data_IF_194375394913
#
_entry.id   IF_194375394913
#
_cell.length_a   1.000
_cell.length_b   1.000
_cell.length_c   1.000
_cell.angle_alpha   90.00
_cell.angle_beta   90.00
_cell.angle_gamma   90.00
#
_symmetry.space_group_name_H-M   'P 1'
#
loop_
_entity.id
_entity.type
_entity.pdbx_description
1 polymer ?
#
# COMPACT_ATOMS: atom_id res chain seq x y z
N UNK A 1 33.95 5.88 -11.25
CA UNK A 1 32.66 4.96 -11.43
C UNK A 1 33.08 4.05 -9.98
N UNK A 2 31.93 4.38 -9.22
CA UNK A 2 32.21 3.65 -8.27
C UNK A 2 31.17 2.80 -8.24
N UNK A 3 31.60 0.72 -7.90
CA UNK A 3 31.07 -0.11 -7.88
C UNK A 3 30.11 -0.01 -6.88
N UNK A 4 28.92 -0.25 -7.41
CA UNK A 4 27.84 -0.55 -5.78
C UNK A 4 28.17 -1.55 -5.06
N UNK A 5 28.41 -1.45 -3.71
CA UNK A 5 28.59 -2.19 -2.30
C UNK A 5 27.35 -3.35 -2.33
N UNK A 6 27.70 -4.27 -1.72
CA UNK A 6 26.76 -5.68 -1.88
C UNK A 6 25.35 -4.73 -1.43
N UNK A 7 25.37 -3.97 0.04
CA UNK A 7 24.26 -3.45 0.42
C UNK A 7 23.30 -3.01 -0.28
N UNK A 8 23.69 -2.01 -1.52
CA UNK A 8 23.34 -1.16 -1.86
C UNK A 8 22.00 -2.03 -2.81
N UNK A 9 22.91 -3.17 -3.69
CA UNK A 9 22.79 -4.15 -4.70
C UNK A 9 21.12 -4.89 -3.63
N UNK A 10 21.58 -5.20 -2.58
CA UNK A 10 20.22 -5.50 -1.79
C UNK A 10 19.27 -5.12 -1.57
N UNK A 11 19.55 -4.20 -1.06
CA UNK A 11 18.25 -3.02 -0.62
C UNK A 11 17.90 -2.28 -2.40
N UNK A 12 18.72 -2.57 -3.20
CA UNK A 12 17.10 -2.05 -4.19
C UNK A 12 16.55 -3.36 -4.85
N UNK A 13 16.99 -4.50 -4.65
CA UNK A 13 15.92 -5.98 -4.92
C UNK A 13 15.63 -5.41 -3.93
N UNK A 14 14.81 -5.30 -3.03
CA UNK A 14 14.05 -5.45 -2.15
C UNK A 14 13.02 -4.74 -2.26
N UNK A 15 13.52 -3.00 -2.57
CA UNK A 15 12.69 -1.78 -2.70
C UNK A 15 12.09 -2.47 -3.92
N UNK A 16 12.28 -3.38 -4.96
CA UNK A 16 11.93 -3.97 -6.37
C UNK A 16 10.63 -4.77 -6.08
N UNK A 17 10.98 -5.49 -4.89
CA UNK A 17 9.76 -6.22 -4.44
C UNK A 17 9.02 -5.99 -3.80
N UNK A 18 9.37 -5.11 -2.94
CA UNK A 18 8.24 -4.42 -2.01
C UNK A 18 7.44 -3.63 -3.20
N UNK A 19 7.73 -2.83 -4.27
CA UNK A 19 7.18 -1.84 -5.38
C UNK A 19 6.15 -2.85 -6.13
N UNK A 20 6.47 -4.42 -6.28
CA UNK A 20 5.64 -4.85 -7.20
C UNK A 20 4.90 -5.46 -6.19
N UNK A 21 5.18 -6.16 -5.00
CA UNK A 21 3.73 -6.09 -4.22
C UNK A 21 2.80 -5.22 -3.94
N UNK A 22 3.33 -4.25 -3.70
CA UNK A 22 2.52 -2.77 -3.43
C UNK A 22 1.76 -2.77 -4.30
N UNK A 23 2.03 -2.79 -5.58
CA UNK A 23 1.27 -2.18 -6.59
C UNK A 23 -0.13 -3.60 -6.82
N UNK A 24 0.30 -5.19 -6.78
CA UNK A 24 -0.32 -6.11 -6.92
C UNK A 24 -1.32 -5.91 -5.79
N UNK A 25 -1.18 -5.44 -4.28
CA UNK A 25 -1.59 -5.23 -3.33
C UNK A 25 -2.84 -3.76 -3.66
N UNK A 26 -2.57 -2.88 -4.51
CA UNK A 26 -3.49 -1.62 -4.77
C UNK A 26 -4.38 -2.47 -5.39
N UNK A 27 -4.37 -2.99 -6.64
CA UNK A 27 -4.93 -3.90 -7.67
C UNK A 27 -6.16 -4.22 -7.08
N UNK A 28 -5.47 -5.39 -5.47
CA UNK A 28 -6.26 -6.31 -4.61
C UNK A 28 -7.70 -4.97 -3.58
N UNK A 29 -6.75 -4.29 -3.21
CA UNK A 29 -7.55 -3.20 -2.50
C UNK A 29 -8.88 -2.72 -3.44
N UNK A 30 -8.23 -2.42 -4.91
CA UNK A 30 -9.68 -1.57 -5.93
C UNK A 30 -10.59 -2.58 -5.91
N UNK A 31 -10.41 -4.10 -5.93
CA UNK A 31 -11.29 -4.92 -5.90
C UNK A 31 -12.24 -4.97 -4.56
N UNK A 32 -11.71 -5.32 -3.30
CA UNK A 32 -11.99 -5.35 -2.12
C UNK A 32 -12.96 -4.09 -1.75
N UNK A 33 -12.32 -2.86 -2.07
CA UNK A 33 -13.14 -1.41 -1.96
C UNK A 33 -14.47 -1.97 -2.87
N UNK A 34 -15.02 -2.25 -3.89
CA UNK A 34 -16.05 -2.72 -4.26
C UNK A 34 -17.22 -3.70 -3.71
N UNK A 35 -16.41 -4.73 -2.54
CA UNK A 35 -17.26 -5.86 -1.94
C UNK A 35 -17.48 -4.89 -0.67
N UNK A 36 -16.56 -4.48 -0.07
CA UNK A 36 -16.57 -4.02 1.43
C UNK A 36 -17.92 -3.91 2.16
N UNK A 37 -18.84 -3.60 1.52
CA UNK A 37 -20.51 -3.51 1.91
C UNK A 37 -21.07 -4.70 1.98
N UNK A 38 -20.77 -5.91 1.26
CA UNK A 38 -21.32 -6.86 0.96
C UNK A 38 -20.75 -8.31 1.58
N UNK A 39 -19.38 -7.99 2.27
CA UNK A 39 -18.35 -9.18 2.26
C UNK A 39 -17.72 -8.12 3.57
N UNK A 40 -18.31 -9.00 4.71
CA UNK A 40 -16.87 -8.79 5.88
C UNK A 40 -15.47 -9.47 6.17
N UNK A 41 -15.45 -10.15 4.99
CA UNK A 41 -13.75 -10.64 4.76
C UNK A 41 -13.29 -9.93 3.72
N UNK A 42 -14.30 -9.04 3.30
CA UNK A 42 -12.80 -7.60 2.26
C UNK A 42 -12.51 -6.51 3.43
N UNK A 43 -13.30 -6.31 4.76
CA UNK A 43 -12.46 -5.58 5.71
C UNK A 43 -11.64 -5.84 5.75
N UNK A 44 -11.77 -7.48 6.61
CA UNK A 44 -10.27 -7.72 7.38
C UNK A 44 -9.31 -7.92 6.21
N UNK A 45 -9.08 -7.99 5.17
CA UNK A 45 -8.58 -8.22 3.82
C UNK A 45 -7.59 -6.81 3.88
N UNK A 46 -8.60 -6.01 3.76
CA UNK A 46 -8.14 -4.74 3.37
C UNK A 46 -7.14 -3.87 4.56
N UNK A 47 -7.76 -4.39 5.73
CA UNK A 47 -6.86 -4.08 7.07
C UNK A 47 -5.68 -4.72 6.76
N UNK A 48 -4.88 -5.84 6.58
CA UNK A 48 -4.30 -6.92 6.55
C UNK A 48 -2.94 -6.13 5.72
N UNK A 49 -3.57 -5.59 4.38
CA UNK A 49 -3.24 -5.03 2.96
C UNK A 49 -2.44 -3.55 3.86
N UNK A 50 -3.58 -2.84 4.44
CA UNK A 50 -3.24 -1.61 4.83
C UNK A 50 -1.47 -1.48 6.00
N UNK A 51 -1.67 -2.55 6.91
CA UNK A 51 -1.31 -2.92 8.21
C UNK A 51 0.12 -3.21 7.41
N UNK A 52 0.22 -3.73 6.58
CA UNK A 52 1.63 -4.36 5.79
C UNK A 52 2.44 -3.12 5.27
N UNK A 53 1.27 -2.31 4.74
CA UNK A 53 1.84 -1.01 3.83
C UNK A 53 2.01 -0.09 4.41
N UNK A 54 1.50 0.48 5.95
CA UNK A 54 1.83 1.17 7.02
C UNK A 54 3.23 0.98 7.69
N UNK A 55 3.59 -0.50 7.78
CA UNK A 55 5.24 -0.79 8.56
C UNK A 55 6.41 -1.16 7.64
N UNK A 56 5.62 -0.97 5.87
CA UNK A 56 6.71 -1.63 5.09
C UNK A 56 7.31 -0.39 4.26
N UNK A 57 6.27 0.59 3.90
CA UNK A 57 6.27 1.54 2.93
C UNK A 57 7.21 2.96 3.40
N UNK A 58 7.26 2.90 4.26
CA UNK A 58 8.27 4.09 5.35
C UNK A 58 10.01 3.41 5.20
N UNK A 59 10.19 2.03 5.00
CA UNK A 59 11.51 1.56 4.85
C UNK A 59 12.09 1.90 3.84
N UNK A 60 11.09 1.42 2.62
CA UNK A 60 11.65 2.35 1.31
C UNK A 60 11.70 3.91 0.61
N UNK A 61 10.98 4.59 0.89
CA UNK A 61 11.01 6.07 1.45
C UNK A 61 10.06 6.55 0.44
N UNK A 62 8.72 5.63 1.21
CA UNK A 62 7.09 6.21 0.47
C UNK A 62 6.03 6.62 1.60
N UNK A 63 6.91 7.55 2.43
CA UNK A 63 6.14 7.50 3.50
C UNK A 63 4.58 8.16 3.69
N UNK A 64 3.91 8.76 2.53
CA UNK A 64 2.84 9.19 2.25
C UNK A 64 2.13 7.61 1.79
N UNK A 65 2.82 6.77 1.04
CA UNK A 65 1.73 5.60 1.13
C UNK A 65 2.02 4.87 2.63
N UNK A 66 3.23 5.11 3.44
CA UNK A 66 2.86 4.43 5.03
C UNK A 66 1.74 5.30 5.63
N UNK A 67 1.68 6.28 5.49
CA UNK A 67 0.66 7.30 6.54
C UNK A 67 -0.96 6.64 5.90
N UNK A 68 -0.91 6.72 4.53
CA UNK A 68 -2.36 7.02 4.23
C UNK A 68 -2.79 5.30 4.32
N UNK A 69 -1.79 4.00 4.58
CA UNK A 69 -2.69 3.47 5.01
C UNK A 69 -2.26 2.94 6.25
N UNK A 70 -1.61 3.73 7.30
CA UNK A 70 -1.95 3.61 8.78
C UNK A 70 -3.55 4.33 8.84
N UNK A 71 -3.70 5.24 7.90
CA UNK A 71 -5.14 5.66 8.15
C UNK A 71 -5.99 5.17 7.90
N UNK A 72 -5.90 4.31 6.67
CA UNK A 72 -6.88 3.36 6.48
C UNK A 72 -6.96 2.26 7.39
N UNK A 73 -5.72 1.76 7.92
CA UNK A 73 -6.03 0.47 9.22
C UNK A 73 -6.84 1.27 10.65
N UNK A 74 -6.55 2.59 10.77
CA UNK A 74 -7.56 3.25 12.08
C UNK A 74 -8.88 3.08 11.51
N UNK A 75 -9.09 3.64 10.44
CA UNK A 75 -10.19 3.77 10.21
C UNK A 75 -10.99 2.89 10.38
N UNK A 76 -10.68 1.45 9.77
CA UNK A 76 -11.18 0.03 10.05
C UNK A 76 -11.13 -0.20 11.35
N UNK A 77 -10.70 -0.28 12.55
CA UNK A 77 -10.09 -0.60 13.77
C UNK A 77 -11.47 0.45 14.47
N UNK A 78 -11.69 1.38 14.19
CA UNK A 78 -12.73 2.75 14.83
C UNK A 78 -13.97 2.14 13.72
N UNK A 79 -14.22 1.49 13.02
CA UNK A 79 -15.32 1.35 12.63
C UNK A 79 -15.59 2.44 11.77
N UNK A 80 -14.74 3.10 10.97
CA UNK A 80 -15.30 3.58 10.04
C UNK A 80 -16.56 3.49 8.87
N UNK A 81 -17.12 4.25 8.76
CA UNK A 81 -18.35 3.79 7.26
C UNK A 81 -17.97 3.24 6.29
N UNK A 82 -18.39 2.26 5.83
CA UNK A 82 -17.77 1.48 4.77
C UNK A 82 -17.50 2.23 3.60
N UNK A 83 -17.90 3.45 2.83
CA UNK A 83 -17.69 4.09 2.11
C UNK A 83 -17.11 5.19 2.29
N UNK A 84 -16.36 5.39 3.52
CA UNK A 84 -15.45 6.12 3.72
C UNK A 84 -14.20 5.25 3.46
N UNK A 85 -13.94 3.67 4.02
CA UNK A 85 -13.04 2.73 3.80
C UNK A 85 -12.90 2.20 2.49
N UNK A 86 -14.16 1.85 1.70
CA UNK A 86 -13.92 1.83 -0.31
C UNK A 86 -13.06 2.96 -0.46
N UNK A 87 -13.51 4.64 -0.36
CA UNK A 87 -12.85 5.87 -0.99
C UNK A 87 -11.48 5.97 -0.63
N UNK A 88 -10.53 5.56 0.68
CA UNK A 88 -9.65 5.70 1.09
C UNK A 88 -9.06 4.59 0.76
N UNK A 89 -9.31 3.09 0.46
CA UNK A 89 -8.94 2.18 0.53
C UNK A 89 -8.44 2.40 -1.78
N UNK A 90 -9.29 3.27 -2.35
CA UNK A 90 -9.48 3.09 -3.73
C UNK A 90 -8.70 4.45 -4.14
N UNK A 91 -8.24 5.49 -3.15
CA UNK A 91 -7.05 6.38 -2.80
C UNK A 91 -5.76 6.22 -2.91
N UNK A 92 -5.45 5.22 -2.04
CA UNK A 92 -4.45 4.10 -1.96
C UNK A 92 -4.36 3.30 -3.08
N UNK A 93 -5.23 2.31 -3.66
CA UNK A 93 -4.91 1.55 -4.52
C UNK A 93 -4.33 2.92 -5.73
N UNK A 94 -5.03 3.57 -6.11
CA UNK A 94 -4.21 4.12 -7.27
C UNK A 94 -3.37 5.11 -6.98
N UNK A 95 -2.79 5.29 -5.97
CA UNK A 95 -1.42 5.56 -5.67
C UNK A 95 -0.56 4.54 -5.73
N UNK A 96 -0.57 2.93 -5.32
CA UNK A 96 -0.25 2.57 -5.03
C UNK A 96 -0.04 1.37 -6.79
N UNK A 97 -0.83 1.67 -7.86
CA UNK A 97 -1.00 1.13 -9.12
C UNK A 97 -0.29 2.12 -9.44
N UNK A 98 0.45 3.19 -9.28
CA UNK A 98 1.34 4.19 -10.00
C UNK A 98 2.50 4.92 -9.25
N UNK A 99 2.44 3.49 -8.60
CA UNK A 99 4.27 3.90 -7.62
C UNK A 99 5.17 3.17 -8.60
N UNK A 100 6.12 3.91 -9.61
CA UNK A 100 7.18 4.21 -10.93
C UNK A 100 7.00 4.41 -11.61
N UNK A 101 5.88 5.36 -11.66
CA UNK A 101 5.00 6.00 -13.35
C UNK A 101 5.94 7.45 -12.95
N UNK A 102 6.62 7.80 -11.57
CA UNK A 102 7.08 8.99 -11.89
C UNK A 102 8.50 8.47 -11.19
N UNK A 103 9.58 8.74 -12.21
CA UNK A 103 11.32 8.99 -12.17
C UNK A 103 11.62 9.78 -13.62
N UNK A 104 11.70 10.73 -13.99
CA UNK A 104 13.03 11.60 -14.02
C UNK A 104 12.89 12.63 -13.11
N UNK A 105 14.12 12.64 -12.70
CA UNK A 105 15.10 13.76 -11.81
C UNK A 105 16.53 13.36 -12.60
#
# INVERSE_FOLDING_TARGET
MTEPVPFEITMAALREHFTTRARSEGEELKLLAGTVVVDETALKRIRRIAHSLAGAAAIFGMPAVSTEAADLEEAIVDGAPENDIASQSTLLADRLTNLGSCQPA
#
